data_IF_422656109306
#
_entry.id   IF_422656109306
#
_cell.length_a   1.000
_cell.length_b   1.000
_cell.length_c   1.000
_cell.angle_alpha   90.00
_cell.angle_beta   90.00
_cell.angle_gamma   90.00
#
_symmetry.space_group_name_H-M   'P 1'
#
loop_
_entity.id
_entity.type
_entity.pdbx_description
1 polymer ?
#
# COMPACT_ATOMS: atom_id res chain seq x y z
N UNK A 1 6.64 -7.92 8.77
CA UNK A 1 4.98 -7.15 8.30
C UNK A 1 4.04 -8.07 9.64
N UNK A 2 3.63 -9.25 9.12
CA UNK A 2 2.16 -9.38 9.82
C UNK A 2 2.28 -9.53 11.46
N UNK A 3 3.42 -9.81 11.97
CA UNK A 3 3.55 -8.90 13.65
C UNK A 3 3.41 -8.04 13.80
N UNK A 4 4.35 -7.12 13.24
CA UNK A 4 3.70 -5.56 13.15
C UNK A 4 2.80 -4.95 12.76
N UNK A 5 1.90 -5.59 12.04
CA UNK A 5 0.39 -5.03 11.85
C UNK A 5 -0.18 -5.61 12.85
N UNK A 6 0.04 -6.90 12.91
CA UNK A 6 -0.72 -7.44 14.61
C UNK A 6 -0.43 -6.75 16.21
N UNK A 7 1.26 -5.75 16.31
CA UNK A 7 1.56 -5.06 17.05
C UNK A 7 0.49 -3.56 16.90
N UNK A 8 0.36 -2.92 15.94
CA UNK A 8 -0.47 -1.59 15.36
C UNK A 8 -1.82 -1.80 15.57
N UNK A 9 -2.76 -2.98 15.48
CA UNK A 9 -3.70 -3.14 15.66
C UNK A 9 -3.65 -3.22 17.01
N UNK A 10 -3.34 -3.89 17.97
CA UNK A 10 -3.25 -3.75 19.22
C UNK A 10 -3.11 -2.27 20.12
N UNK A 11 -2.32 -1.86 19.18
CA UNK A 11 -2.28 -0.07 19.78
C UNK A 11 -3.17 0.41 19.26
N UNK A 12 -4.16 0.49 18.24
CA UNK A 12 -5.59 0.84 18.24
C UNK A 12 -6.43 0.31 19.03
N UNK A 13 -6.28 -0.72 19.46
CA UNK A 13 -7.60 -1.22 20.67
C UNK A 13 -7.32 -0.88 21.93
N UNK A 14 -5.86 -0.67 22.49
CA UNK A 14 -5.86 0.12 23.53
C UNK A 14 -5.95 1.43 23.33
N UNK A 15 -5.55 2.19 22.65
CA UNK A 15 -6.20 3.50 22.39
C UNK A 15 -7.64 3.52 22.91
N UNK A 16 -8.49 2.59 21.84
CA UNK A 16 -9.82 2.35 22.15
C UNK A 16 -10.31 2.04 23.35
N UNK A 17 -9.71 1.19 24.30
CA UNK A 17 -9.88 0.91 25.62
C UNK A 17 -9.77 1.87 26.72
N UNK A 18 -8.76 3.08 26.26
CA UNK A 18 -8.32 3.89 27.44
C UNK A 18 -9.34 4.76 26.92
N UNK A 19 -10.02 4.96 25.94
CA UNK A 19 -11.04 6.15 25.88
C UNK A 19 -12.64 6.14 26.13
N UNK A 20 -12.80 4.33 26.60
CA UNK A 20 -14.02 4.08 27.28
C UNK A 20 -13.66 4.21 28.91
N UNK A 21 -12.62 4.29 29.42
CA UNK A 21 -12.66 4.81 30.61
C UNK A 21 -11.53 3.77 31.67
N UNK A 22 -11.01 2.86 30.62
CA UNK A 22 -9.58 1.99 31.22
C UNK A 22 -8.64 2.24 31.02
N UNK A 23 -8.61 3.69 32.13
CA UNK A 23 -7.64 4.80 31.54
C UNK A 23 -5.99 4.24 31.88
N UNK A 24 -5.69 3.41 30.75
CA UNK A 24 -3.95 3.75 30.78
C UNK A 24 -3.54 4.80 29.92
N UNK A 25 -3.19 6.02 30.59
CA UNK A 25 -2.87 7.53 30.42
C UNK A 25 -2.08 7.48 28.89
N UNK A 26 -1.18 6.37 28.37
CA UNK A 26 0.14 6.23 27.60
C UNK A 26 -0.60 6.23 26.54
N UNK A 27 -1.90 5.61 26.30
CA UNK A 27 -2.14 5.75 24.80
C UNK A 27 -3.44 6.46 24.67
N UNK A 28 -2.98 7.92 25.35
CA UNK A 28 -4.14 9.28 24.95
C UNK A 28 -3.16 10.29 25.38
N UNK A 29 -3.74 11.83 24.69
CA UNK A 29 -3.24 13.25 24.57
C UNK A 29 -1.53 12.65 24.09
N UNK A 30 -0.78 13.46 24.35
CA UNK A 30 0.46 13.93 24.68
C UNK A 30 1.36 12.66 24.76
N UNK A 31 1.50 11.56 25.50
CA UNK A 31 1.72 10.69 25.83
C UNK A 31 1.87 9.66 25.04
N UNK A 32 0.91 9.82 23.90
CA UNK A 32 0.41 9.21 22.78
C UNK A 32 1.72 9.45 21.80
N UNK A 33 1.68 10.48 21.87
CA UNK A 33 3.05 10.93 19.90
C UNK A 33 4.24 9.88 20.02
N UNK A 34 5.38 9.84 20.98
CA UNK A 34 6.08 9.38 20.42
C UNK A 34 5.91 7.51 19.58
N UNK A 35 4.76 7.05 20.33
CA UNK A 35 4.45 5.66 19.93
C UNK A 35 4.08 5.73 18.41
N UNK A 36 3.66 7.00 18.35
CA UNK A 36 2.99 6.88 16.85
C UNK A 36 4.08 7.63 16.03
N UNK A 37 4.89 8.36 16.60
CA UNK A 37 6.17 8.01 16.03
C UNK A 37 6.78 6.99 15.25
N UNK A 38 7.11 6.16 16.06
CA UNK A 38 7.27 4.81 16.01
C UNK A 38 6.24 3.89 15.32
N UNK A 39 4.99 3.99 15.03
CA UNK A 39 4.57 3.40 14.11
C UNK A 39 4.17 3.92 12.52
N UNK A 40 3.93 5.25 12.46
CA UNK A 40 3.74 5.50 11.39
C UNK A 40 5.01 6.43 10.79
N UNK A 41 5.99 5.02 10.65
CA UNK A 41 7.20 5.26 10.10
C UNK A 41 7.59 4.37 9.28
N UNK A 42 8.25 4.40 7.95
CA UNK A 42 9.23 3.51 6.88
C UNK A 42 10.30 3.61 7.03
N UNK A 43 11.15 2.25 7.75
CA UNK A 43 12.57 2.46 8.04
C UNK A 43 13.15 2.66 6.75
N UNK A 44 12.81 2.11 5.52
CA UNK A 44 13.27 2.34 4.49
C UNK A 44 13.22 3.49 3.65
N UNK A 45 12.17 4.23 4.48
CA UNK A 45 11.99 5.56 3.47
C UNK A 45 10.90 4.74 2.25
N UNK A 46 11.40 5.90 1.01
CA UNK A 46 10.95 5.80 -0.69
C UNK A 46 11.33 4.29 -1.03
N UNK A 47 12.61 3.84 -0.57
CA UNK A 47 12.59 2.49 -1.19
C UNK A 47 11.78 1.14 -0.18
N UNK A 48 11.14 1.43 0.68
CA UNK A 48 10.32 0.37 1.08
C UNK A 48 9.55 -0.49 0.20
N UNK A 49 9.45 -1.78 0.35
CA UNK A 49 8.27 -2.60 -0.82
C UNK A 49 7.46 -2.90 -0.29
N UNK A 50 6.08 -2.23 -0.96
CA UNK A 50 4.79 -2.04 -0.37
C UNK A 50 3.96 -3.70 -0.42
N UNK A 51 4.64 -4.37 -1.44
CA UNK A 51 3.24 -5.52 -1.52
C UNK A 51 4.14 -6.36 -0.01
N UNK A 52 5.29 -6.13 0.17
CA UNK A 52 6.06 -6.90 1.17
C UNK A 52 5.28 -6.51 2.36
N UNK A 53 5.42 -5.23 2.88
CA UNK A 53 5.02 -4.42 4.07
C UNK A 53 3.36 -4.17 3.68
N UNK A 54 2.45 -4.73 2.97
CA UNK A 54 1.76 -4.05 2.95
C UNK A 54 0.06 -4.34 4.24
N UNK A 55 0.05 -5.59 4.68
CA UNK A 55 -0.79 -5.83 5.58
C UNK A 55 -0.26 -4.47 7.41
N UNK A 56 1.24 -4.36 7.69
CA UNK A 56 1.72 -3.17 8.53
C UNK A 56 0.92 -1.52 7.80
N UNK A 57 0.97 -1.83 6.45
CA UNK A 57 1.41 -0.04 6.21
C UNK A 57 -0.60 0.38 6.43
N UNK A 58 -0.88 -0.71 5.69
CA UNK A 58 -2.31 -0.76 5.73
C UNK A 58 -3.13 -0.79 7.09
N UNK A 59 -2.22 -1.47 8.32
CA UNK A 59 -2.97 -1.69 9.66
C UNK A 59 -2.40 0.12 10.01
N UNK A 60 -1.83 0.23 9.81
CA UNK A 60 -1.16 1.38 10.30
C UNK A 60 -1.92 3.24 9.84
N UNK A 61 -2.05 3.00 8.29
CA UNK A 61 -3.15 3.86 7.40
C UNK A 61 -4.37 3.69 8.48
N UNK A 62 -4.85 2.09 8.82
CA UNK A 62 -6.30 2.42 9.95
C UNK A 62 -6.28 3.11 10.47
N UNK A 63 -5.14 2.83 11.59
CA UNK A 63 -4.70 3.59 13.11
C UNK A 63 -5.03 4.73 12.64
N UNK A 64 -4.32 5.49 11.33
CA UNK A 64 -4.60 6.62 11.65
C UNK A 64 -6.03 7.55 11.25
N UNK A 65 -6.38 6.52 10.40
CA UNK A 65 -7.83 7.21 10.04
C UNK A 65 -8.54 6.92 11.36
N UNK A 66 -8.64 6.36 12.14
CA UNK A 66 -9.35 6.07 13.51
C UNK A 66 -8.90 7.16 14.00
N UNK A 67 -7.29 7.51 14.88
CA UNK A 67 -7.45 8.34 15.26
C UNK A 67 -8.29 10.26 15.05
N UNK A 68 -7.98 10.33 13.78
CA UNK A 68 -8.26 11.37 13.12
C UNK A 68 -9.76 11.00 12.98
N UNK A 69 -10.97 10.79 12.98
CA UNK A 69 -11.88 10.40 13.22
C UNK A 69 -12.27 10.65 14.50
N UNK A 70 -11.96 10.30 15.77
CA UNK A 70 -12.02 9.79 17.21
C UNK A 70 -11.07 11.57 17.78
N UNK A 71 -10.77 12.30 16.89
CA UNK A 71 -9.98 12.88 17.73
C UNK A 71 -10.62 14.40 19.01
N UNK A 72 -12.01 14.37 19.23
CA UNK A 72 -12.72 14.63 20.01
C UNK A 72 -12.36 13.45 21.66
N UNK A 73 -12.43 12.60 21.26
CA UNK A 73 -12.43 11.48 22.07
C UNK A 73 -11.23 11.29 22.86
N UNK A 74 -10.16 11.55 22.07
CA UNK A 74 -8.69 11.69 22.40
C UNK A 74 -8.47 12.58 23.74
N UNK A 75 -9.10 13.39 23.91
CA UNK A 75 -8.68 14.40 25.04
C UNK A 75 -7.06 15.26 24.56
N UNK A 76 -7.68 15.37 23.04
CA UNK A 76 -6.24 16.10 22.43
C UNK A 76 -6.40 17.52 22.62
N UNK A 77 -5.18 18.53 23.17
CA UNK A 77 -4.89 19.75 22.74
C UNK A 77 -4.98 20.28 21.30
N UNK A 78 -5.07 21.81 21.44
CA UNK A 78 -4.76 21.93 19.94
C UNK A 78 -3.45 21.29 19.94
N UNK A 79 -2.27 21.61 20.74
CA UNK A 79 -1.02 21.48 20.45
C UNK A 79 -0.58 19.85 19.74
N UNK A 80 -1.58 18.91 20.68
CA UNK A 80 -1.48 17.24 20.27
C UNK A 80 -1.81 17.32 19.07
N UNK A 81 -2.96 17.93 18.66
CA UNK A 81 -3.37 17.86 17.31
C UNK A 81 -2.67 18.04 16.19
N UNK A 82 -1.52 19.69 16.49
CA UNK A 82 -0.46 19.84 15.54
C UNK A 82 0.28 19.01 15.31
N UNK A 83 0.72 18.29 16.19
CA UNK A 83 1.98 17.33 16.07
C UNK A 83 1.03 16.01 15.68
N UNK A 84 0.28 15.51 15.87
CA UNK A 84 -0.31 14.34 15.08
C UNK A 84 -0.61 14.68 13.76
N UNK A 85 -0.63 16.17 13.51
CA UNK A 85 -0.99 16.57 12.07
C UNK A 85 0.30 16.58 11.41
N UNK A 86 1.76 16.79 12.07
CA UNK A 86 2.52 16.60 11.40
C UNK A 86 3.37 15.42 11.33
N UNK A 87 3.15 14.49 12.43
CA UNK A 87 3.35 12.83 11.78
C UNK A 87 2.75 12.48 10.93
N UNK A 88 1.63 12.73 10.40
CA UNK A 88 0.36 11.97 9.30
C UNK A 88 0.87 12.74 8.28
N UNK A 89 1.48 13.97 8.01
CA UNK A 89 1.80 14.61 6.99
C UNK A 89 3.41 14.09 6.76
N UNK A 90 4.40 13.60 7.56
CA UNK A 90 5.46 13.37 7.15
C UNK A 90 5.43 12.12 6.71
N UNK A 91 4.49 10.91 7.06
CA UNK A 91 4.54 9.33 6.96
C UNK A 91 3.51 9.48 5.94
N UNK A 92 2.13 10.27 5.16
CA UNK A 92 2.07 9.93 4.05
C UNK A 92 2.36 10.70 2.84
N UNK A 93 3.18 11.32 3.23
CA UNK A 93 4.67 11.95 1.97
C UNK A 93 4.96 10.96 1.79
N UNK A 94 6.02 10.04 2.55
CA UNK A 94 6.60 8.98 2.01
C UNK A 94 5.69 7.90 1.41
N UNK A 95 4.80 7.60 2.02
CA UNK A 95 3.59 6.31 1.69
C UNK A 95 3.81 6.98 0.29
N UNK A 96 2.98 8.30 -0.05
CA UNK A 96 3.33 8.98 -1.53
C UNK A 96 3.93 8.46 -2.46
N UNK A 97 5.21 8.48 -2.16
CA UNK A 97 6.38 8.40 -3.16
C UNK A 97 6.51 7.10 -2.97
N UNK A 98 6.85 6.13 -2.53
CA UNK A 98 6.27 4.90 -2.80
C UNK A 98 5.31 4.21 -3.79
N UNK A 99 3.86 4.63 -3.13
CA UNK A 99 3.06 4.26 -4.33
C UNK A 99 3.23 4.46 -5.77
N UNK A 100 3.79 5.77 -5.75
CA UNK A 100 3.98 6.30 -7.29
C UNK A 100 4.84 5.74 -8.00
N UNK A 101 6.08 5.56 -6.96
CA UNK A 101 7.50 4.51 -7.36
C UNK A 101 6.84 3.73 -8.25
N UNK A 102 6.42 2.25 -6.80
CA UNK A 102 5.89 1.34 -7.17
C UNK A 102 4.69 1.18 -8.28
N UNK A 103 3.79 2.26 -8.86
CA UNK A 103 3.15 1.70 -9.52
C UNK A 103 3.54 2.11 -11.24
N UNK A 104 4.65 3.58 -10.89
CA UNK A 104 5.24 3.38 -12.16
C UNK A 104 6.16 1.92 -12.96
N UNK A 105 6.47 1.32 -11.72
CA UNK A 105 7.53 -0.13 -12.21
C UNK A 105 6.46 -0.99 -12.69
N UNK A 106 5.47 -1.17 -11.53
CA UNK A 106 4.48 -2.56 -12.44
C UNK A 106 4.09 -2.09 -13.65
N UNK A 107 3.59 -0.77 -13.80
CA UNK A 107 3.16 -0.19 -15.22
C UNK A 107 3.67 -0.70 -16.31
N UNK A 108 4.98 -0.30 -16.19
CA UNK A 108 5.97 -0.40 -17.19
C UNK A 108 6.17 -2.01 -17.60
N UNK A 109 6.58 -2.88 -16.52
CA UNK A 109 6.62 -4.43 -16.29
C UNK A 109 5.05 -4.80 -17.05
N UNK A 110 4.35 -4.37 -16.38
CA UNK A 110 2.79 -4.77 -17.54
C UNK A 110 2.81 -4.69 -18.72
N UNK A 111 3.43 -3.34 -19.29
CA UNK A 111 3.55 -2.81 -20.53
C UNK A 111 4.53 -3.85 -21.11
N UNK A 112 5.87 -3.83 -20.85
CA UNK A 112 6.50 -4.68 -21.56
C UNK A 112 6.15 -6.18 -21.59
N UNK A 113 5.66 -6.96 -20.65
CA UNK A 113 4.75 -8.15 -20.66
C UNK A 113 4.06 -8.16 -21.96
N UNK A 114 2.95 -6.95 -22.23
CA UNK A 114 1.74 -7.21 -23.18
C UNK A 114 2.58 -7.13 -24.48
N UNK A 115 3.63 -6.21 -24.86
CA UNK A 115 4.30 -5.83 -25.99
C UNK A 115 5.43 -7.80 -26.31
N UNK A 116 5.77 -8.05 -25.48
CA UNK A 116 6.48 -9.52 -25.26
C UNK A 116 5.56 -10.69 -25.59
N UNK A 117 4.28 -10.81 -25.76
CA UNK A 117 3.34 -11.68 -25.86
C UNK A 117 2.78 -11.45 -26.93
N UNK A 118 2.80 -9.93 -27.63
CA UNK A 118 1.99 -9.48 -28.88
C UNK A 118 2.95 -9.92 -30.26
N UNK A 119 4.47 -9.37 -29.50
CA UNK A 119 6.21 -9.49 -30.53
C UNK A 119 5.87 -11.59 -30.58
N UNK A 120 5.92 -12.45 -29.74
CA UNK A 120 6.02 -13.92 -29.81
C UNK A 120 4.61 -14.20 -30.61
N UNK A 121 3.64 -13.63 -30.24
CA UNK A 121 2.51 -14.19 -31.03
C UNK A 121 2.14 -13.59 -32.89
N UNK A 122 2.98 -12.52 -33.09
CA UNK A 122 3.54 -12.24 -34.65
C UNK A 122 4.59 -13.06 -35.06
N UNK A 123 5.13 -13.91 -34.51
CA UNK A 123 6.48 -14.19 -34.89
C UNK A 123 6.05 -15.67 -34.87
N UNK A 124 5.33 -16.38 -33.92
CA UNK A 124 4.71 -17.28 -34.81
C UNK A 124 3.63 -17.54 -35.37
N UNK A 125 3.03 -16.39 -36.09
CA UNK A 125 2.10 -16.47 -37.03
C UNK A 125 2.88 -16.32 -38.35
N UNK A 126 4.29 -14.87 -38.44
CA UNK A 126 4.77 -14.90 -39.58
C UNK A 126 5.88 -16.47 -39.57
N UNK A 127 6.10 -17.42 -38.22
CA UNK A 127 6.84 -18.99 -38.45
C UNK A 127 5.73 -19.57 -39.04
N UNK A 128 4.45 -19.70 -39.07
CA UNK A 128 3.39 -20.83 -39.48
C UNK A 128 3.24 -20.22 -40.71
N UNK A 129 3.17 -18.63 -41.13
CA UNK A 129 2.55 -18.59 -42.52
C UNK A 129 4.14 -19.05 -43.85
N UNK A 130 5.76 -18.63 -42.98
CA UNK A 130 6.85 -19.33 -43.57
C UNK A 130 6.99 -20.93 -43.73
N UNK A 131 6.31 -21.27 -42.66
CA UNK A 131 5.98 -23.36 -42.56
C UNK A 131 5.09 -23.77 -43.36
N UNK A 132 4.44 -23.07 -43.83
CA UNK A 132 3.05 -23.37 -44.69
C UNK A 132 3.89 -23.69 -46.15
N UNK A 133 4.91 -22.91 -46.87
CA UNK A 133 5.56 -22.85 -47.77
C UNK A 133 6.55 -24.13 -47.76
N UNK A 134 6.89 -25.04 -46.20
CA UNK A 134 7.65 -26.43 -46.27
C UNK A 134 6.71 -27.14 -45.84
N UNK A 135 5.75 -27.69 -46.06
CA UNK A 135 5.09 -29.08 -45.54
C UNK A 135 5.80 -29.90 -44.97
N UNK A 136 5.76 -30.68 -43.87
CA UNK A 136 5.83 -31.75 -42.94
C UNK A 136 6.52 -32.11 -41.82
N UNK A 137 6.52 -32.41 -40.90
CA UNK A 137 7.48 -32.88 -39.83
C UNK A 137 7.87 -32.16 -38.63
N UNK A 138 7.57 -32.00 -37.37
CA UNK A 138 7.40 -33.15 -36.41
C UNK A 138 7.27 -32.55 -34.93
N UNK A 139 6.22 -32.84 -33.97
CA UNK A 139 6.32 -32.72 -32.82
C UNK A 139 6.93 -33.09 -32.22
N UNK A 140 7.41 -32.44 -31.10
CA UNK A 140 7.40 -32.46 -29.51
C UNK A 140 8.22 -31.35 -28.93
N UNK A 141 7.71 -31.19 -27.55
CA UNK A 141 7.74 -30.92 -26.33
C UNK A 141 9.11 -29.89 -26.23
N UNK A 142 8.76 -29.18 -25.33
CA UNK A 142 9.89 -28.76 -24.14
C UNK A 142 8.57 -27.84 -22.88
N UNK A 143 8.80 -28.54 -21.86
CA UNK A 143 8.43 -28.06 -20.66
C UNK A 143 9.67 -27.00 -19.91
N UNK A 144 9.34 -25.69 -19.87
CA UNK A 144 9.79 -24.68 -18.70
C UNK A 144 8.78 -24.25 -18.01
N UNK A 145 9.38 -24.54 -16.92
CA UNK A 145 9.34 -24.05 -15.49
C UNK A 145 9.06 -22.65 -15.79
N UNK A 146 8.38 -21.57 -15.24
CA UNK A 146 8.03 -20.28 -14.74
C UNK A 146 6.71 -19.80 -14.96
N UNK A 147 6.24 -18.52 -14.36
CA UNK A 147 4.51 -18.61 -14.23
C UNK A 147 4.54 -18.59 -15.81
N UNK A 148 3.42 -18.63 -15.97
CA UNK A 148 2.38 -18.78 -17.68
C UNK A 148 2.47 -16.78 -17.50
N UNK A 149 2.40 -16.34 -19.29
CA UNK A 149 2.64 -14.84 -19.39
C UNK A 149 1.19 -14.36 -18.95
N UNK A 150 0.19 -15.20 -18.71
CA UNK A 150 -1.08 -14.82 -17.86
C UNK A 150 -1.21 -14.63 -16.54
N UNK A 151 -0.35 -15.59 -15.70
CA UNK A 151 -0.37 -15.52 -14.22
C UNK A 151 0.63 -14.51 -14.31
N UNK A 152 1.20 -14.14 -14.36
CA UNK A 152 1.97 -13.10 -14.40
C UNK A 152 1.70 -11.69 -14.67
N UNK A 153 0.90 -11.26 -15.21
CA UNK A 153 0.35 -10.44 -16.20
C UNK A 153 -0.99 -10.33 -14.48
N UNK A 154 -1.56 -11.20 -14.30
CA UNK A 154 -2.37 -11.23 -12.58
C UNK A 154 -2.03 -10.88 -11.68
N UNK A 155 -0.72 -11.26 -11.38
CA UNK A 155 -0.15 -10.63 -10.24
C UNK A 155 0.49 -9.46 -10.61
N UNK A 156 1.16 -8.97 -11.64
CA UNK A 156 1.52 -7.23 -11.69
C UNK A 156 -0.09 -6.55 -11.60
N UNK A 157 -0.91 -7.28 -12.19
CA UNK A 157 -2.42 -6.18 -11.91
C UNK A 157 -2.78 -6.88 -10.55
N UNK A 158 -2.70 -7.57 -9.64
CA UNK A 158 -3.00 -7.41 -8.29
C UNK A 158 -2.04 -6.57 -7.41
N UNK A 159 -0.63 -6.70 -7.50
CA UNK A 159 -0.03 -5.19 -7.23
C UNK A 159 -0.83 -4.18 -7.56
N UNK A 160 -1.14 -3.50 -8.42
CA UNK A 160 -1.66 -2.44 -8.96
C UNK A 160 -2.55 -2.00 -8.50
N UNK A 161 -3.69 -2.91 -8.12
CA UNK A 161 -5.08 -3.03 -7.22
C UNK A 161 -4.75 -2.57 -6.03
N UNK A 162 -3.49 -3.36 -5.53
CA UNK A 162 -3.15 -3.37 -3.88
C UNK A 162 -2.58 -1.61 -3.66
N UNK A 163 -2.09 -1.11 -4.58
CA UNK A 163 -1.45 0.33 -4.62
C UNK A 163 -2.68 0.93 -4.59
N UNK A 164 -3.51 1.07 -5.54
CA UNK A 164 -5.13 1.92 -5.79
C UNK A 164 -5.72 1.36 -4.17
N UNK A 165 -6.03 0.73 -3.77
CA UNK A 165 -6.40 0.69 -2.18
C UNK A 165 -5.64 1.24 -1.34
N UNK A 166 -4.44 0.78 -1.10
CA UNK A 166 -3.93 2.18 -0.17
C UNK A 166 -3.61 3.51 -0.26
N UNK A 167 -3.76 3.59 -1.77
CA UNK A 167 -3.87 5.16 -1.87
C UNK A 167 -5.43 6.21 -1.98
N UNK A 168 -6.47 5.26 -2.06
CA UNK A 168 -7.73 5.43 -1.17
C UNK A 168 -7.81 5.70 -0.08
N UNK A 169 -7.02 4.84 0.83
CA UNK A 169 -6.92 5.06 2.17
C UNK A 169 -6.42 6.86 2.83
N UNK A 170 -4.92 6.42 2.22
CA UNK A 170 -4.51 7.96 2.25
C UNK A 170 -5.29 8.89 2.07
N UNK A 171 -6.18 9.22 0.46
CA UNK A 171 -6.88 10.01 0.11
C UNK A 171 -7.83 10.29 1.35
N UNK A 172 -8.59 9.68 1.57
CA UNK A 172 -9.61 9.35 2.91
C UNK A 172 -9.10 10.17 4.11
N UNK A 173 -7.94 9.67 4.41
CA UNK A 173 -7.36 10.27 5.95
C UNK A 173 -7.07 11.46 5.16
N UNK A 174 -6.82 12.15 4.24
CA UNK A 174 -6.58 13.97 3.94
C UNK A 174 -8.50 14.49 3.98
N UNK A 175 -8.96 14.12 3.41
CA UNK A 175 -10.42 14.42 3.57
C UNK A 175 -10.95 14.82 4.67
N UNK A 176 -10.82 13.54 5.60
CA UNK A 176 -10.98 13.61 7.02
C UNK A 176 -10.21 14.98 7.67
N UNK A 177 -8.78 14.72 7.38
CA UNK A 177 -8.27 16.37 7.86
C UNK A 177 -8.89 16.99 7.43
N UNK A 178 -9.03 17.31 6.25
CA UNK A 178 -9.46 19.10 5.71
C UNK A 178 -11.11 19.07 6.44
N UNK A 179 -12.00 17.97 6.39
CA UNK A 179 -13.12 18.20 7.12
C UNK A 179 -13.19 18.42 8.75
N UNK A 180 -11.87 18.02 9.62
CA UNK A 180 -11.91 18.64 10.73
C UNK A 180 -10.68 20.45 10.50
N UNK A 181 -10.57 20.62 9.90
CA UNK A 181 -9.59 21.90 9.94
C UNK A 181 -10.56 23.03 9.62
N UNK A 182 -11.49 22.94 8.57
CA UNK A 182 -12.71 22.99 8.09
C UNK A 182 -13.92 23.58 9.43
N UNK A 183 -14.28 22.68 10.34
CA UNK A 183 -15.16 22.91 11.93
C UNK A 183 -13.89 23.94 12.54
N UNK A 184 -12.95 23.95 12.50
CA UNK A 184 -11.73 24.56 13.91
C UNK A 184 -12.10 26.20 13.66
N UNK A 185 -12.32 26.67 12.09
CA UNK A 185 -12.65 28.12 11.93
C UNK A 185 -13.67 28.34 11.48
#
# INVERSE_FOLDING_TARGET
AGVEAYIVKNIKNEIQSSMKGNANKWFLGPDLLPLLELVLHLPQGAETDLLTNMDKIMETLNLLRYLLIRDQQLKSSVETWKELCRIKDQYLKIVRVCISMSRAYYCAELKALKEDIQLKAKEARDAARSTRLIKTMTAKDVKVSNMSPQVQYQVLQSALVTFDMMESVVVRIEEITEEKLSKMH
#
